data_IF_362624735213
#
_entry.id   IF_362624735213
#
_cell.length_a   1.000
_cell.length_b   1.000
_cell.length_c   1.000
_cell.angle_alpha   90.00
_cell.angle_beta   90.00
_cell.angle_gamma   90.00
#
_symmetry.space_group_name_H-M   'P 1'
#
loop_
_entity.id
_entity.type
_entity.pdbx_description
1 polymer ?
#
# COMPACT_ATOMS: atom_id res chain seq x y z
N UNK A 1 -51.99 5.68 -63.69
CA UNK A 1 -50.52 5.35 -63.92
C UNK A 1 -49.90 6.59 -62.86
N UNK A 2 -48.47 5.82 -62.61
CA UNK A 2 -47.93 4.86 -62.70
C UNK A 2 -46.91 4.59 -61.55
N UNK A 3 -46.83 3.38 -60.87
CA UNK A 3 -45.16 2.95 -59.93
C UNK A 3 -44.73 4.09 -59.21
N UNK A 4 -44.05 3.62 -57.86
CA UNK A 4 -43.41 2.45 -57.74
C UNK A 4 -43.06 2.31 -55.85
N UNK A 5 -42.69 0.98 -55.42
CA UNK A 5 -42.87 0.24 -53.92
C UNK A 5 -41.91 1.32 -53.18
N UNK A 6 -41.87 0.89 -52.14
CA UNK A 6 -40.89 1.05 -50.29
C UNK A 6 -39.70 -0.22 -50.74
N UNK A 7 -38.82 -0.13 -49.28
CA UNK A 7 -38.71 0.29 -48.53
C UNK A 7 -37.58 1.06 -47.54
N UNK A 8 -37.95 1.55 -46.44
CA UNK A 8 -36.39 1.06 -45.09
C UNK A 8 -37.43 0.96 -43.58
N UNK A 9 -37.63 0.39 -42.96
CA UNK A 9 -36.84 -0.45 -41.76
C UNK A 9 -36.82 0.09 -40.35
N UNK A 10 -38.05 0.13 -39.81
CA UNK A 10 -37.52 -0.25 -38.08
C UNK A 10 -37.23 0.65 -37.22
N UNK A 11 -37.39 1.64 -36.63
CA UNK A 11 -37.14 2.17 -35.71
C UNK A 11 -37.04 1.30 -34.35
N UNK A 12 -35.91 0.87 -33.88
CA UNK A 12 -35.96 -0.10 -32.63
C UNK A 12 -35.64 1.16 -31.46
N UNK A 13 -36.36 1.01 -30.57
CA UNK A 13 -36.46 2.15 -29.26
C UNK A 13 -35.45 1.63 -28.72
N UNK A 14 -34.14 2.71 -28.08
CA UNK A 14 -33.49 2.31 -27.19
C UNK A 14 -33.67 3.39 -26.05
N UNK A 15 -35.05 2.50 -25.13
CA UNK A 15 -34.65 2.70 -23.59
C UNK A 15 -33.65 2.47 -22.65
N UNK A 16 -32.54 3.80 -22.61
CA UNK A 16 -31.59 3.72 -21.63
C UNK A 16 -32.13 3.81 -20.16
N UNK A 17 -31.73 2.38 -19.34
CA UNK A 17 -32.02 2.87 -18.09
C UNK A 17 -31.16 3.35 -17.24
N UNK A 18 -31.48 4.25 -16.05
CA UNK A 18 -30.82 4.95 -15.55
C UNK A 18 -29.80 4.29 -14.59
N UNK A 19 -28.74 4.22 -14.53
CA UNK A 19 -27.86 3.91 -13.99
C UNK A 19 -27.76 4.93 -12.54
N UNK A 20 -28.09 4.60 -11.47
CA UNK A 20 -28.15 5.51 -10.33
C UNK A 20 -26.57 5.73 -9.82
N UNK A 21 -26.13 6.61 -10.39
CA UNK A 21 -24.61 7.10 -9.88
C UNK A 21 -24.82 7.57 -8.37
N UNK A 22 -24.41 6.46 -7.65
CA UNK A 22 -24.33 6.37 -6.17
C UNK A 22 -23.25 6.95 -5.57
N UNK A 23 -23.22 8.42 -5.11
CA UNK A 23 -22.32 9.38 -4.76
C UNK A 23 -20.97 8.53 -4.55
N UNK A 24 -19.96 9.28 -5.42
CA UNK A 24 -18.25 8.87 -4.71
C UNK A 24 -18.06 9.32 -3.62
N UNK A 25 -18.40 8.43 -2.86
CA UNK A 25 -17.89 8.76 -1.16
C UNK A 25 -16.32 9.58 -1.28
N UNK A 26 -15.96 10.42 -0.72
CA UNK A 26 -14.72 11.00 -0.50
C UNK A 26 -13.32 9.94 0.12
N UNK A 27 -12.27 10.04 -0.68
CA UNK A 27 -11.78 8.85 -0.18
C UNK A 27 -10.82 9.27 1.13
N UNK A 28 -10.83 7.84 1.71
CA UNK A 28 -10.16 7.98 2.89
C UNK A 28 -9.21 6.90 3.45
N UNK A 29 -8.33 7.23 4.20
CA UNK A 29 -7.37 6.19 4.37
C UNK A 29 -8.03 5.26 5.84
N UNK A 30 -8.22 3.82 5.41
CA UNK A 30 -8.21 2.38 6.23
C UNK A 30 -7.12 2.17 6.74
N UNK A 31 -6.87 1.83 7.76
CA UNK A 31 -6.01 0.64 8.10
C UNK A 31 -6.68 -0.33 8.44
N UNK A 32 -5.94 -1.23 7.82
CA UNK A 32 -6.07 -2.86 7.73
C UNK A 32 -4.72 -4.11 7.80
N UNK A 33 -5.10 -5.07 8.24
CA UNK A 33 -4.33 -5.40 8.70
C UNK A 33 -4.63 -7.46 7.72
N UNK A 34 -3.81 -7.61 6.83
CA UNK A 34 -4.61 -8.50 5.89
C UNK A 34 -3.77 -10.05 6.50
N UNK A 35 -3.32 -9.72 7.00
CA UNK A 35 -2.20 -10.97 7.71
C UNK A 35 -2.40 -11.47 8.90
N UNK A 36 -3.33 -12.36 10.04
CA UNK A 36 -3.83 -12.33 11.41
C UNK A 36 -4.13 -14.25 11.19
N UNK A 37 -3.72 -14.69 12.09
CA UNK A 37 -4.02 -15.78 12.96
C UNK A 37 -4.99 -16.05 13.52
N UNK A 38 -5.89 -17.09 13.98
CA UNK A 38 -7.12 -17.33 15.30
C UNK A 38 -6.71 -18.32 15.72
N UNK A 39 -7.27 -18.87 16.85
CA UNK A 39 -7.24 -20.12 17.70
C UNK A 39 -7.73 -21.32 16.66
N UNK A 40 -7.95 -21.04 15.48
CA UNK A 40 -8.29 -21.97 14.43
C UNK A 40 -6.76 -22.64 13.51
N UNK A 41 -5.60 -21.95 13.94
CA UNK A 41 -4.38 -21.99 13.34
C UNK A 41 -3.36 -22.99 14.68
N UNK A 42 -2.89 -24.18 14.35
CA UNK A 42 -2.63 -25.02 14.80
C UNK A 42 -1.46 -24.61 15.72
N UNK A 43 -0.85 -23.24 15.40
CA UNK A 43 0.24 -22.26 15.67
C UNK A 43 0.01 -21.30 16.81
N UNK A 44 -1.36 -21.06 16.79
CA UNK A 44 -1.99 -20.22 17.59
C UNK A 44 -1.41 -19.92 19.33
N UNK A 45 -0.90 -18.59 19.72
CA UNK A 45 0.24 -19.24 21.33
C UNK A 45 -0.87 -19.33 22.47
N UNK A 46 -1.99 -18.33 21.85
CA UNK A 46 -3.19 -18.46 23.36
C UNK A 46 -4.36 -19.20 23.11
N UNK A 47 -4.58 -20.52 23.32
CA UNK A 47 -5.75 -21.11 23.40
C UNK A 47 -6.59 -20.96 23.69
N UNK A 48 -6.86 -19.84 24.38
CA UNK A 48 -7.65 -19.78 25.33
C UNK A 48 -8.57 -18.25 25.02
N UNK A 49 -7.77 -17.25 24.21
CA UNK A 49 -7.93 -16.60 23.55
C UNK A 49 -9.03 -16.79 22.40
N UNK A 50 -10.68 -16.18 22.42
CA UNK A 50 -12.53 -16.19 21.81
C UNK A 50 -11.81 -15.39 20.58
N UNK A 51 -12.66 -16.03 19.27
CA UNK A 51 -12.40 -15.04 17.86
C UNK A 51 -13.20 -13.86 18.33
N UNK A 52 -13.85 -13.29 19.42
CA UNK A 52 -14.47 -12.38 19.72
C UNK A 52 -13.38 -11.44 20.37
N UNK A 53 -12.40 -11.93 21.14
CA UNK A 53 -11.21 -11.37 21.37
C UNK A 53 -10.64 -10.67 20.72
N UNK A 54 -9.97 -11.38 19.18
CA UNK A 54 -9.50 -11.01 18.53
C UNK A 54 -9.83 -9.60 17.66
N UNK A 55 -11.31 -9.79 17.79
CA UNK A 55 -12.08 -8.91 17.05
C UNK A 55 -12.47 -7.55 17.83
N UNK A 56 -12.29 -7.54 18.96
CA UNK A 56 -12.33 -6.68 20.30
C UNK A 56 -10.70 -6.11 20.11
N UNK A 57 -9.69 -6.67 20.12
CA UNK A 57 -8.29 -6.28 19.71
C UNK A 57 -8.15 -5.59 18.97
N UNK A 58 -8.43 -5.94 17.78
CA UNK A 58 -8.38 -5.09 15.76
C UNK A 58 -9.44 -3.93 16.26
N UNK A 59 -10.30 -4.10 16.78
CA UNK A 59 -10.99 -2.98 16.89
C UNK A 59 -10.80 -1.82 17.43
N UNK A 60 -10.10 -2.21 18.92
CA UNK A 60 -9.06 -1.23 19.96
C UNK A 60 -8.04 -0.35 19.60
N UNK A 61 -7.34 -1.32 18.22
CA UNK A 61 -6.50 -1.06 17.48
C UNK A 61 -6.79 0.12 16.28
N UNK A 62 -7.82 0.61 16.42
CA UNK A 62 -8.68 1.28 15.25
C UNK A 62 -8.01 0.59 13.81
N UNK A 63 -8.53 -0.56 13.84
CA UNK A 63 -8.57 -1.42 11.98
C UNK A 63 -9.47 -1.25 11.67
N UNK A 64 -9.61 -0.75 10.45
CA UNK A 64 -10.64 -1.08 10.02
C UNK A 64 -11.38 -2.09 9.04
N UNK A 65 -10.16 -2.94 8.54
CA UNK A 65 -10.13 -4.33 7.96
C UNK A 65 -9.54 -5.21 8.40
N UNK A 66 -10.03 -6.37 8.70
CA UNK A 66 -8.86 -7.25 8.82
C UNK A 66 -9.01 -8.63 7.94
N UNK A 67 -8.20 -9.57 7.79
CA UNK A 67 -8.19 -10.77 6.77
C UNK A 67 -8.22 -12.18 7.78
N UNK A 68 -8.95 -12.96 8.25
CA UNK A 68 -8.66 -14.34 8.75
C UNK A 68 -7.95 -15.09 8.02
N UNK A 69 -6.40 -15.18 8.43
CA UNK A 69 -5.93 -15.97 7.70
C UNK A 69 -4.89 -16.96 7.67
N UNK A 70 -5.96 -18.14 8.74
CA UNK A 70 -5.14 -18.81 9.36
C UNK A 70 -4.52 -20.42 8.34
N UNK A 71 -3.42 -20.68 8.94
CA UNK A 71 -2.47 -21.62 8.17
C UNK A 71 -3.25 -22.97 8.02
N UNK A 72 -3.56 -23.04 5.92
CA UNK A 72 -3.98 -24.20 5.15
C UNK A 72 -5.27 -24.57 5.73
N UNK A 73 -5.87 -23.72 6.59
CA UNK A 73 -7.52 -23.82 6.90
C UNK A 73 -8.38 -22.73 6.70
N UNK A 74 -9.86 -22.72 7.38
CA UNK A 74 -11.00 -21.93 6.96
C UNK A 74 -11.13 -21.74 8.33
N UNK A 75 -10.93 -22.56 9.39
CA UNK A 75 -11.32 -22.92 10.50
C UNK A 75 -12.16 -22.13 11.32
N UNK A 76 -11.43 -21.11 11.53
CA UNK A 76 -11.62 -19.74 12.52
C UNK A 76 -12.60 -18.86 11.52
N UNK A 77 -12.21 -18.53 10.32
CA UNK A 77 -13.16 -17.94 9.71
C UNK A 77 -14.99 -18.43 9.74
N UNK A 78 -14.67 -19.69 10.12
CA UNK A 78 -15.53 -20.69 9.70
C UNK A 78 -16.44 -20.98 11.18
N UNK A 79 -15.22 -20.73 12.21
CA UNK A 79 -15.89 -20.84 13.40
C UNK A 79 -16.73 -18.91 13.84
N UNK A 80 -16.10 -18.21 13.60
CA UNK A 80 -17.10 -16.93 13.75
C UNK A 80 -18.36 -16.92 13.17
N UNK A 81 -18.06 -17.48 11.80
CA UNK A 81 -19.83 -17.18 11.32
C UNK A 81 -20.94 -18.57 11.56
N UNK A 82 -20.34 -19.19 11.89
CA UNK A 82 -20.84 -20.76 12.93
C UNK A 82 -21.34 -19.83 13.96
N UNK A 83 -20.85 -18.73 14.90
CA UNK A 83 -21.24 -18.73 16.57
C UNK A 83 -22.23 -17.77 15.86
N UNK A 84 -22.04 -17.03 14.86
CA UNK A 84 -22.97 -15.47 14.48
C UNK A 84 -24.23 -16.42 14.15
N UNK A 85 -24.43 -17.11 12.94
CA UNK A 85 -25.11 -17.66 12.67
C UNK A 85 -26.05 -18.27 13.98
N UNK A 86 -25.37 -19.29 14.82
CA UNK A 86 -25.72 -19.63 15.75
C UNK A 86 -26.49 -18.66 16.78
N UNK A 87 -26.11 -17.88 17.23
CA UNK A 87 -26.89 -16.70 18.15
C UNK A 87 -27.66 -16.05 17.72
N UNK A 88 -27.74 -15.80 15.56
CA UNK A 88 -28.81 -15.28 15.38
C UNK A 88 -29.87 -15.92 15.40
N UNK A 89 -29.49 -17.23 15.73
CA UNK A 89 -30.69 -17.88 15.13
C UNK A 89 -31.89 -18.26 16.49
N UNK A 90 -30.87 -18.44 17.45
CA UNK A 90 -31.49 -18.12 18.98
C UNK A 90 -31.88 -16.82 19.46
N UNK A 91 -32.06 -15.81 18.75
CA UNK A 91 -32.08 -14.80 18.78
C UNK A 91 -33.83 -14.70 18.12
N UNK A 92 -33.96 -15.26 17.20
CA UNK A 92 -35.11 -15.73 16.17
C UNK A 92 -35.77 -16.34 16.74
N UNK A 93 -35.51 -17.08 17.55
CA UNK A 93 -36.21 -18.30 18.43
C UNK A 93 -36.81 -17.59 19.99
N UNK A 94 -36.12 -16.57 20.20
CA UNK A 94 -36.16 -15.94 21.31
C UNK A 94 -36.06 -17.13 22.22
N UNK A 95 -34.89 -17.67 22.22
CA UNK A 95 -34.27 -18.26 23.29
C UNK A 95 -33.08 -17.97 23.80
N UNK A 96 -32.46 -16.68 23.02
CA UNK A 96 -31.42 -16.10 24.10
C UNK A 96 -31.28 -15.55 25.29
N UNK A 97 -29.77 -16.55 26.09
CA UNK A 97 -29.82 -15.51 27.80
C UNK A 97 -29.37 -14.22 27.45
N UNK A 98 -29.10 -13.90 28.31
CA UNK A 98 -28.78 -12.58 28.37
C UNK A 98 -27.68 -12.52 28.08
N UNK A 99 -26.38 -13.21 28.45
CA UNK A 99 -24.87 -13.44 27.98
C UNK A 99 -24.77 -13.54 26.58
N UNK A 100 -25.65 -14.50 25.88
CA UNK A 100 -25.12 -14.22 24.52
C UNK A 100 -26.16 -13.29 23.84
N UNK A 101 -27.30 -13.05 24.05
CA UNK A 101 -27.43 -11.55 23.77
C UNK A 101 -26.56 -10.67 24.13
N UNK A 102 -25.26 -10.12 24.83
CA UNK A 102 -24.30 -9.33 25.06
C UNK A 102 -23.39 -9.86 24.16
N UNK A 103 -22.88 -11.07 23.92
CA UNK A 103 -22.44 -11.39 22.86
C UNK A 103 -22.57 -11.05 21.42
N UNK A 104 -24.02 -11.07 20.86
CA UNK A 104 -24.57 -11.17 19.64
C UNK A 104 -24.20 -9.20 19.72
N UNK A 105 -24.57 -8.67 20.23
CA UNK A 105 -24.51 -6.98 20.57
C UNK A 105 -22.95 -6.99 19.78
N UNK A 106 -22.46 -7.23 21.20
CA UNK A 106 -20.67 -7.21 20.86
C UNK A 106 -20.59 -7.42 19.18
N UNK A 107 -20.83 -8.74 18.53
CA UNK A 107 -20.52 -8.99 17.53
C UNK A 107 -20.63 -8.07 16.09
N UNK A 108 -22.16 -7.79 16.78
CA UNK A 108 -23.20 -7.00 15.49
C UNK A 108 -22.14 -5.49 15.26
N UNK A 109 -22.24 -4.67 16.63
CA UNK A 109 -21.06 -3.59 17.01
C UNK A 109 -19.79 -3.46 16.12
N UNK A 110 -19.28 -4.80 16.45
CA UNK A 110 -17.38 -4.76 16.32
C UNK A 110 -17.94 -5.25 14.71
N UNK A 111 -18.82 -5.93 13.98
CA UNK A 111 -18.73 -5.81 12.54
C UNK A 111 -18.97 -4.64 11.89
N UNK A 112 -19.76 -3.58 12.30
CA UNK A 112 -20.21 -2.37 12.00
C UNK A 112 -18.43 -1.87 11.39
N UNK A 113 -17.70 -2.08 12.72
CA UNK A 113 -16.58 -1.39 12.81
C UNK A 113 -15.44 -1.88 11.70
N UNK A 114 -15.32 -3.42 11.48
CA UNK A 114 -14.08 -3.80 11.16
C UNK A 114 -14.77 -4.66 10.54
N UNK A 115 -14.36 -4.40 9.28
CA UNK A 115 -14.43 -5.72 7.75
C UNK A 115 -13.88 -6.87 8.10
N UNK A 116 -14.46 -7.91 8.58
CA UNK A 116 -13.64 -9.08 8.05
C UNK A 116 -13.71 -9.90 7.18
N UNK A 117 -12.31 -10.09 6.37
CA UNK A 117 -12.36 -10.71 5.14
C UNK A 117 -12.10 -12.46 5.11
N UNK A 118 -12.41 -13.50 4.73
CA UNK A 118 -12.02 -14.87 4.96
C UNK A 118 -10.92 -14.78 3.75
N UNK A 119 -10.17 -15.96 4.68
CA UNK A 119 -8.80 -15.85 3.79
C UNK A 119 -7.85 -17.10 4.32
N UNK A 120 -6.83 -17.88 3.87
CA UNK A 120 -5.79 -18.77 4.70
C UNK A 120 -4.08 -18.35 4.11
N UNK A 121 -3.06 -18.60 4.90
CA UNK A 121 -2.04 -18.64 5.09
C UNK A 121 -1.98 -20.20 3.85
N UNK A 122 -1.50 -19.90 3.17
CA UNK A 122 -1.32 -21.34 2.23
C UNK A 122 0.02 -21.54 2.26
N UNK A 123 1.02 -22.94 2.94
CA UNK A 123 2.30 -23.43 2.62
C UNK A 123 2.27 -24.17 1.42
N UNK A 124 3.09 -23.52 0.35
CA UNK A 124 3.45 -23.75 -0.61
C UNK A 124 4.66 -25.04 -0.74
N UNK A 125 5.19 -25.58 -1.80
CA UNK A 125 6.79 -26.52 -2.15
C UNK A 125 7.41 -25.38 -2.01
N UNK A 126 8.38 -26.06 -0.69
CA UNK A 126 9.33 -25.57 -0.15
C UNK A 126 9.26 -24.89 0.65
N UNK A 127 8.24 -24.40 1.76
CA UNK A 127 7.49 -24.37 2.26
C UNK A 127 7.49 -22.63 2.62
N UNK A 128 6.85 -22.14 1.10
CA UNK A 128 6.40 -20.30 1.09
C UNK A 128 5.11 -20.21 1.40
N UNK A 129 4.82 -19.30 2.01
CA UNK A 129 4.01 -19.13 2.71
C UNK A 129 3.03 -17.85 1.53
N UNK A 130 1.91 -18.04 0.95
CA UNK A 130 0.99 -17.27 0.13
C UNK A 130 -0.12 -16.88 0.77
N UNK A 131 -0.88 -15.62 0.59
CA UNK A 131 -1.81 -15.59 1.36
C UNK A 131 -3.19 -15.47 0.24
N UNK A 132 -4.26 -16.31 0.35
CA UNK A 132 -5.07 -15.92 -0.58
C UNK A 132 -6.62 -15.43 0.35
N UNK A 133 -6.87 -14.03 -0.07
CA UNK A 133 -8.23 -13.24 1.07
C UNK A 133 -9.23 -13.63 -0.19
N UNK A 134 -10.32 -13.78 0.37
CA UNK A 134 -11.62 -13.14 -0.27
C UNK A 134 -12.91 -12.27 -0.25
N UNK A 135 -13.88 -12.39 -1.30
CA UNK A 135 -14.82 -11.49 -0.99
C UNK A 135 -15.45 -11.95 1.07
N UNK A 136 -16.08 -10.94 0.89
CA UNK A 136 -16.84 -11.48 2.99
C UNK A 136 -18.20 -12.10 2.80
N UNK A 137 -18.55 -12.59 1.67
CA UNK A 137 -19.84 -13.01 1.33
C UNK A 137 -19.21 -14.79 0.60
N UNK A 138 -17.99 -15.04 0.40
CA UNK A 138 -17.26 -15.93 -0.11
C UNK A 138 -17.49 -17.21 0.63
N UNK A 139 -18.59 -18.35 0.37
CA UNK A 139 -18.68 -19.56 1.22
C UNK A 139 -17.45 -20.31 1.90
N UNK A 140 -17.79 -20.87 3.11
CA UNK A 140 -17.14 -21.76 3.54
C UNK A 140 -16.27 -22.83 2.46
N UNK A 141 -17.66 -23.56 2.11
CA UNK A 141 -17.21 -24.38 1.00
C UNK A 141 -16.71 -24.57 -0.25
N UNK A 142 -16.19 -22.97 -0.69
CA UNK A 142 -15.65 -22.48 -1.69
C UNK A 142 -14.29 -22.43 -1.69
N UNK A 143 -13.91 -22.25 -0.26
CA UNK A 143 -12.59 -21.99 0.54
C UNK A 143 -11.60 -23.27 0.41
N UNK A 144 -12.95 -24.14 1.00
CA UNK A 144 -12.23 -25.77 1.86
C UNK A 144 -12.00 -26.34 0.14
N UNK A 145 -12.72 -25.71 -0.77
CA UNK A 145 -12.18 -26.82 -2.42
C UNK A 145 -11.06 -25.51 -3.22
N UNK A 146 -10.55 -24.97 -2.80
CA UNK A 146 -9.51 -24.12 -2.93
C UNK A 146 -8.33 -24.77 -2.50
N UNK A 147 -8.80 -24.85 -1.03
CA UNK A 147 -7.46 -25.59 -0.61
C UNK A 147 -7.40 -27.00 -0.82
N UNK A 148 -8.76 -27.69 -1.04
CA UNK A 148 -8.33 -28.89 -1.83
C UNK A 148 -7.43 -29.11 -3.24
N UNK A 149 -7.99 -28.33 -4.17
CA UNK A 149 -7.36 -27.93 -5.42
C UNK A 149 -5.77 -27.54 -5.34
N UNK A 150 -5.28 -27.22 -4.15
CA UNK A 150 -3.50 -26.54 -3.71
C UNK A 150 -3.58 -27.88 -3.15
N UNK A 151 -4.00 -29.10 -3.28
CA UNK A 151 -3.50 -30.22 -2.58
C UNK A 151 -3.38 -30.81 -1.30
N UNK A 152 -3.70 -29.40 -0.49
CA UNK A 152 -3.83 -29.74 1.14
C UNK A 152 -4.74 -30.86 1.15
N UNK A 153 -4.27 -31.97 2.14
CA UNK A 153 -4.83 -33.03 2.42
C UNK A 153 -6.38 -32.74 3.67
N UNK A 154 -7.02 -33.54 3.39
CA UNK A 154 -8.13 -33.87 3.87
C UNK A 154 -8.02 -33.74 5.41
N UNK A 155 -7.44 -34.51 6.12
CA UNK A 155 -7.20 -34.50 7.61
C UNK A 155 -6.33 -33.38 8.04
N UNK A 156 -5.79 -31.82 7.19
CA UNK A 156 -5.07 -30.79 7.62
C UNK A 156 -6.04 -30.07 7.70
N UNK A 157 -6.98 -30.26 6.88
CA UNK A 157 -8.12 -28.83 6.64
C UNK A 157 -8.04 -28.73 7.82
N UNK A 158 -8.63 -29.16 8.77
CA UNK A 158 -9.35 -28.69 10.50
C UNK A 158 -8.44 -28.48 11.17
N UNK A 159 -6.97 -28.94 11.21
CA UNK A 159 -6.06 -28.95 11.85
C UNK A 159 -5.37 -27.45 11.99
N UNK A 160 -5.15 -26.98 10.53
CA UNK A 160 -4.39 -25.89 10.24
C UNK A 160 -2.93 -25.91 10.70
N UNK A 161 -2.20 -26.61 9.67
CA UNK A 161 -0.99 -27.49 10.43
C UNK A 161 -0.28 -26.74 9.30
N UNK A 162 0.95 -26.00 9.28
CA UNK A 162 2.06 -25.16 8.21
C UNK A 162 3.01 -26.74 7.66
N UNK A 163 2.76 -27.74 8.12
CA UNK A 163 3.72 -29.33 7.41
C UNK A 163 2.22 -29.71 6.34
N UNK A 164 2.70 -29.22 4.98
CA UNK A 164 1.98 -29.47 3.96
C UNK A 164 3.13 -30.34 3.00
N UNK A 165 2.40 -32.02 2.94
CA UNK A 165 3.59 -32.54 2.14
C UNK A 165 3.34 -32.53 0.94
N UNK A 166 3.03 -33.22 0.07
CA UNK A 166 3.06 -32.91 -1.70
C UNK A 166 2.36 -31.33 -2.19
N UNK A 167 2.67 -30.41 -1.54
CA UNK A 167 1.68 -29.30 -1.79
C UNK A 167 2.32 -28.04 -3.33
N UNK A 168 1.49 -27.57 -3.62
CA UNK A 168 0.84 -27.46 -5.26
C UNK A 168 2.42 -26.09 -5.01
N UNK A 169 3.22 -25.89 -5.77
CA UNK A 169 4.38 -24.82 -6.42
C UNK A 169 3.48 -23.76 -6.11
N UNK A 170 4.21 -22.21 -6.08
CA UNK A 170 4.27 -21.07 -5.82
C UNK A 170 3.26 -20.14 -6.68
N UNK A 171 3.58 -20.66 -8.13
CA UNK A 171 3.22 -20.23 -9.50
C UNK A 171 1.56 -21.07 -9.93
N UNK A 172 1.42 -21.76 -9.39
CA UNK A 172 0.09 -22.69 -10.00
C UNK A 172 -0.06 -22.11 -8.36
N UNK A 173 -0.32 -22.33 -7.81
CA UNK A 173 -0.91 -21.71 -6.19
C UNK A 173 -1.76 -20.00 -6.69
N UNK A 174 -0.43 -19.39 -7.00
CA UNK A 174 -1.22 -17.73 -7.50
C UNK A 174 -1.98 -17.96 -8.53
N UNK A 175 -2.16 -18.87 -9.69
CA UNK A 175 -2.99 -19.47 -10.53
C UNK A 175 -4.13 -19.06 -10.00
N UNK A 176 -4.27 -20.65 -9.43
CA UNK A 176 -5.53 -20.99 -8.49
C UNK A 176 -6.61 -20.38 -7.55
N UNK A 177 -5.83 -19.24 -6.96
CA UNK A 177 -6.39 -18.13 -6.44
C UNK A 177 -7.12 -17.23 -6.77
N UNK A 178 -5.91 -17.01 -7.54
CA UNK A 178 -6.51 -15.69 -8.52
C UNK A 178 -7.68 -15.84 -9.16
N UNK A 179 -7.69 -17.33 -10.20
CA UNK A 179 -8.81 -17.24 -11.31
C UNK A 179 -10.03 -17.95 -10.31
N UNK A 180 -9.85 -18.30 -8.88
CA UNK A 180 -10.96 -18.82 -7.75
C UNK A 180 -11.82 -17.19 -7.41
N UNK A 181 -11.16 -16.03 -7.82
CA UNK A 181 -11.81 -14.64 -7.62
C UNK A 181 -10.88 -14.09 -6.02
N UNK A 182 -9.77 -14.36 -5.94
CA UNK A 182 -9.15 -13.54 -4.29
C UNK A 182 -7.80 -13.10 -5.01
N UNK A 183 -7.69 -11.80 -4.03
CA UNK A 183 -6.53 -11.69 -3.74
C UNK A 183 -5.17 -12.52 -3.79
N UNK A 184 -4.29 -12.32 -3.83
CA UNK A 184 -3.02 -12.89 -3.76
C UNK A 184 -1.93 -12.26 -3.58
N UNK A 185 -0.72 -12.32 -2.36
CA UNK A 185 -0.03 -11.79 -1.60
C UNK A 185 1.11 -12.99 -1.34
N UNK A 186 2.39 -12.40 -1.61
CA UNK A 186 2.95 -13.52 -1.07
C UNK A 186 3.62 -12.83 0.72
N UNK A 187 3.20 -13.65 1.47
CA UNK A 187 3.40 -13.59 2.93
C UNK A 187 4.99 -13.07 3.16
N UNK A 188 5.29 -12.77 3.89
CA UNK A 188 6.48 -11.59 4.77
C UNK A 188 7.55 -12.11 3.73
N UNK A 189 7.81 -11.39 2.58
CA UNK A 189 8.45 -11.90 1.17
C UNK A 189 9.77 -12.27 1.55
N UNK A 190 10.16 -11.17 2.23
CA UNK A 190 11.52 -10.99 2.69
C UNK A 190 11.97 -11.51 4.29
N UNK A 191 11.25 -12.15 4.30
CA UNK A 191 11.72 -13.31 5.83
C UNK A 191 11.64 -14.74 5.38
N UNK A 192 11.81 -15.72 6.52
CA UNK A 192 11.43 -16.70 6.70
C UNK A 192 10.04 -17.05 6.33
N UNK A 193 10.37 -18.25 5.13
CA UNK A 193 9.14 -19.11 4.48
C UNK A 193 8.70 -18.03 3.17
N UNK A 194 9.31 -16.74 3.09
CA UNK A 194 8.98 -15.63 2.34
C UNK A 194 10.02 -16.20 0.53
N UNK A 195 9.47 -15.93 -0.09
CA UNK A 195 9.74 -15.73 -1.80
C UNK A 195 11.03 -15.33 -2.05
N UNK A 196 11.01 -13.99 -1.41
CA UNK A 196 12.04 -13.30 -2.14
C UNK A 196 13.50 -13.04 -0.91
N UNK A 197 13.31 -14.23 -0.17
CA UNK A 197 14.67 -14.59 0.76
C UNK A 197 16.34 -14.15 0.14
N UNK A 198 16.89 -13.66 0.95
CA UNK A 198 18.37 -13.54 0.46
C UNK A 198 18.85 -14.78 0.74
N UNK A 199 18.81 -15.53 2.08
CA UNK A 199 19.89 -16.59 1.90
C UNK A 199 19.40 -17.99 1.49
N UNK A 200 18.52 -17.94 0.82
CA UNK A 200 17.69 -19.26 0.22
C UNK A 200 18.23 -19.65 -1.27
N UNK A 201 18.88 -20.58 -1.23
CA UNK A 201 19.68 -20.96 -2.89
C UNK A 201 18.61 -21.37 -3.82
N UNK A 202 18.15 -20.52 -4.24
CA UNK A 202 17.83 -20.09 -5.71
C UNK A 202 18.57 -19.74 -6.57
N UNK A 203 18.27 -19.93 -7.50
CA UNK A 203 19.00 -19.00 -8.80
C UNK A 203 17.61 -17.76 -8.97
N UNK A 204 18.28 -16.93 -9.83
CA UNK A 204 17.70 -15.18 -9.70
C UNK A 204 16.53 -15.50 -10.43
N UNK A 205 16.41 -16.62 -11.80
CA UNK A 205 15.19 -16.54 -12.52
C UNK A 205 13.99 -16.83 -11.65
N UNK A 206 13.90 -17.97 -11.06
CA UNK A 206 13.32 -17.93 -9.99
C UNK A 206 12.86 -17.07 -8.81
N UNK A 207 13.54 -16.51 -8.68
CA UNK A 207 13.13 -15.11 -7.78
C UNK A 207 12.43 -14.22 -8.32
N UNK A 208 12.99 -13.95 -9.28
CA UNK A 208 11.90 -13.25 -10.69
C UNK A 208 10.52 -13.84 -10.74
N UNK A 209 10.25 -15.11 -10.85
CA UNK A 209 9.35 -15.95 -11.47
C UNK A 209 7.83 -15.55 -10.51
N UNK A 210 8.86 -15.50 -8.92
CA UNK A 210 7.84 -15.78 -8.14
C UNK A 210 7.26 -14.24 -7.50
N UNK A 211 8.16 -13.41 -7.77
CA UNK A 211 7.88 -11.60 -7.75
C UNK A 211 7.39 -11.16 -8.44
N UNK A 212 7.32 -11.59 -9.38
CA UNK A 212 6.88 -10.70 -10.69
C UNK A 212 5.43 -11.52 -11.60
N UNK A 213 5.26 -12.74 -11.24
CA UNK A 213 4.01 -13.28 -11.94
C UNK A 213 2.75 -12.54 -11.89
N UNK A 214 2.34 -12.42 -13.01
CA UNK A 214 0.80 -11.48 -13.38
C UNK A 214 -0.16 -12.22 -12.27
N UNK A 215 -0.66 -12.94 -11.72
CA UNK A 215 -1.52 -13.54 -10.59
C UNK A 215 -1.05 -12.68 -9.37
N UNK A 216 -0.11 -12.36 -8.82
CA UNK A 216 0.47 -11.93 -7.61
C UNK A 216 0.28 -10.42 -7.50
N UNK A 217 -0.83 -9.98 -6.53
CA UNK A 217 -1.41 -8.83 -6.50
C UNK A 217 -0.66 -8.20 -5.66
N UNK A 218 0.24 -8.42 -4.06
CA UNK A 218 0.90 -7.73 -3.56
C UNK A 218 1.76 -8.27 -3.05
N UNK A 219 3.27 -7.71 -2.58
CA UNK A 219 3.92 -8.33 -1.91
C UNK A 219 4.15 -7.80 -0.13
N UNK A 220 3.72 -8.83 0.58
CA UNK A 220 4.02 -8.40 2.03
C UNK A 220 5.50 -8.30 2.36
N UNK A 221 5.94 -7.06 3.07
CA UNK A 221 7.01 -7.15 3.35
C UNK A 221 7.33 -6.51 5.02
N UNK A 222 8.62 -7.30 5.66
CA UNK A 222 8.40 -6.94 7.47
C UNK A 222 9.59 -5.69 7.39
N UNK A 223 9.67 -5.00 6.17
CA UNK A 223 10.55 -3.36 6.60
C UNK A 223 10.15 -2.75 5.52
N UNK A 224 8.93 -2.24 5.41
CA UNK A 224 8.45 -0.97 4.95
C UNK A 224 8.54 0.07 5.40
N UNK A 225 8.67 0.02 6.64
CA UNK A 225 8.90 0.90 7.37
C UNK A 225 10.34 1.62 7.48
N UNK A 226 11.20 1.11 6.75
CA UNK A 226 12.68 0.78 6.97
C UNK A 226 12.51 1.92 5.37
N UNK A 227 13.14 3.36 5.56
CA UNK A 227 13.49 4.02 4.21
C UNK A 227 14.60 3.96 3.75
N UNK A 228 15.81 3.46 4.12
CA UNK A 228 17.51 3.41 2.82
C UNK A 228 16.87 2.07 2.33
N UNK A 229 16.55 0.81 2.79
CA UNK A 229 17.16 -0.77 2.56
C UNK A 229 15.38 -1.58 2.39
N UNK A 230 14.23 -0.70 2.35
CA UNK A 230 13.38 -1.84 2.11
C UNK A 230 13.51 -2.58 1.08
N UNK A 231 12.48 -3.83 1.17
CA UNK A 231 11.89 -4.15 0.23
C UNK A 231 11.25 -3.50 -0.90
N UNK A 232 10.35 -3.11 -0.57
CA UNK A 232 10.01 -1.88 -2.08
C UNK A 232 10.97 -1.33 -2.18
N UNK A 233 11.78 -0.33 -1.92
CA UNK A 233 12.43 -0.17 -3.27
C UNK A 233 13.38 -0.72 -4.14
N UNK A 234 13.46 -2.59 -4.21
CA UNK A 234 13.65 -3.33 -4.40
C UNK A 234 13.01 -3.39 -5.98
N UNK A 235 11.94 -3.64 -5.69
CA UNK A 235 10.27 -3.67 -6.84
C UNK A 235 9.84 -2.36 -6.81
N UNK A 236 10.74 -1.46 -7.22
CA UNK A 236 9.98 -0.29 -7.83
C UNK A 236 10.06 -0.02 -9.67
N UNK A 237 10.16 -1.28 -9.86
CA UNK A 237 10.03 -1.15 -11.35
C UNK A 237 11.30 -0.76 -12.00
N UNK A 238 12.37 -0.34 -11.36
CA UNK A 238 13.60 0.83 -11.74
C UNK A 238 14.63 -0.08 -12.47
N UNK A 239 14.60 -1.51 -11.73
CA UNK A 239 15.39 -2.47 -12.70
C UNK A 239 14.87 -3.47 -13.87
N UNK A 240 15.86 -3.86 -14.91
CA UNK A 240 15.67 -4.42 -16.26
C UNK A 240 15.22 -5.73 -15.88
N UNK A 241 15.54 -6.47 -14.50
CA UNK A 241 15.23 -7.54 -14.10
C UNK A 241 13.81 -7.55 -13.26
N UNK A 242 13.43 -6.59 -12.33
CA UNK A 242 12.06 -6.49 -12.00
C UNK A 242 11.27 -5.64 -12.73
N UNK A 243 10.68 -5.62 -13.53
CA UNK A 243 10.22 -4.36 -14.21
C UNK A 243 9.31 -3.98 -14.07
N UNK A 244 7.92 -5.06 -13.59
CA UNK A 244 6.91 -4.94 -12.71
C UNK A 244 6.84 -3.94 -11.30
N UNK A 245 6.72 -3.18 -11.39
CA UNK A 245 6.60 -1.98 -10.16
C UNK A 245 5.55 -2.70 -8.79
N UNK A 246 5.48 -3.39 -7.84
CA UNK A 246 4.69 -4.10 -6.90
C UNK A 246 3.87 -3.32 -5.87
N UNK A 247 2.94 -3.54 -5.47
CA UNK A 247 2.89 -3.06 -4.27
C UNK A 247 3.27 -3.62 -2.80
N UNK A 248 3.99 -3.17 -2.37
CA UNK A 248 4.64 -3.56 -0.98
C UNK A 248 3.79 -2.80 0.39
N UNK A 249 3.18 -3.99 1.05
CA UNK A 249 2.17 -3.93 2.21
C UNK A 249 2.89 -4.36 3.24
N UNK A 250 2.32 -4.40 4.57
CA UNK A 250 2.02 -5.20 6.01
C UNK A 250 1.35 -5.63 6.60
N UNK A 251 1.48 -6.78 6.99
CA UNK A 251 0.79 -7.21 8.36
C UNK A 251 0.98 -8.13 9.45
N UNK A 252 0.52 -8.47 10.04
CA UNK A 252 1.46 -8.49 11.50
C UNK A 252 1.61 -9.92 11.89
N UNK A 253 1.44 -10.64 10.98
CA UNK A 253 1.76 -12.56 11.15
C UNK A 253 1.34 -12.47 12.40
N UNK A 254 0.71 -11.88 13.19
CA UNK A 254 0.16 -12.61 14.79
C UNK A 254 -0.52 -13.83 14.75
N UNK A 255 -0.06 -14.55 15.86
CA UNK A 255 -0.39 -15.19 16.29
C UNK A 255 -1.17 -15.53 18.66
N UNK A 256 -1.06 -13.90 18.01
CA UNK A 256 -1.52 -13.60 19.33
C UNK A 256 -2.47 -12.34 19.57
N UNK A 257 -2.81 -11.73 20.49
CA UNK A 257 -3.92 -10.80 21.13
C UNK A 257 -2.74 -9.60 20.76
N UNK A 258 -1.44 -9.59 22.00
CA UNK A 258 -0.53 -8.57 22.22
C UNK A 258 0.53 -8.93 22.03
N UNK A 259 1.59 -7.97 21.37
CA UNK A 259 3.01 -7.97 21.45
C UNK A 259 3.67 -9.26 22.52
N UNK A 260 4.46 -10.10 22.13
CA UNK A 260 5.53 -10.79 23.03
C UNK A 260 6.18 -9.87 24.00
N UNK A 261 5.97 -9.69 25.35
CA UNK A 261 6.92 -8.49 25.81
C UNK A 261 8.56 -9.36 26.22
N UNK A 262 8.91 -10.72 25.74
CA UNK A 262 10.21 -11.29 25.78
C UNK A 262 10.29 -11.06 24.60
N UNK A 263 9.86 -11.08 23.52
CA UNK A 263 10.20 -11.52 22.15
C UNK A 263 9.19 -9.93 21.35
N UNK A 264 10.03 -8.97 21.23
CA UNK A 264 9.19 -7.59 20.53
C UNK A 264 9.54 -8.23 19.04
N UNK A 265 9.59 -9.10 18.18
CA UNK A 265 9.26 -9.25 16.91
C UNK A 265 8.12 -10.13 16.80
N UNK A 266 7.37 -11.12 17.76
CA UNK A 266 6.29 -11.62 17.99
C UNK A 266 5.25 -10.60 18.38
N UNK A 267 4.63 -10.02 17.09
CA UNK A 267 3.61 -8.71 17.29
C UNK A 267 2.07 -9.31 17.68
N UNK A 268 1.28 -8.79 18.08
CA UNK A 268 0.06 -8.90 18.03
C UNK A 268 -0.93 -8.14 16.90
N UNK A 269 -2.17 -8.98 16.74
CA UNK A 269 -3.54 -8.59 16.08
C UNK A 269 -3.20 -6.92 15.64
N UNK A 270 -2.87 -6.44 14.04
CA UNK A 270 -2.81 -5.06 13.90
C UNK A 270 -0.79 -3.90 14.75
N UNK A 271 -0.45 -5.12 15.38
CA UNK A 271 0.37 -4.09 15.56
C UNK A 271 1.68 -3.49 14.51
N UNK A 272 1.22 -4.23 13.20
CA UNK A 272 2.17 -3.72 12.31
C UNK A 272 0.55 -3.88 11.14
N UNK A 273 0.16 -2.88 10.51
CA UNK A 273 -0.76 -2.72 9.44
C UNK A 273 -0.50 -1.79 8.44
N UNK A 274 -1.12 -1.98 7.63
CA UNK A 274 -1.24 -1.23 6.08
C UNK A 274 -2.01 -0.32 5.82
N UNK A 275 -1.81 0.95 5.34
CA UNK A 275 -3.36 2.14 5.46
C UNK A 275 -3.39 2.14 3.91
N UNK A 276 -4.76 2.20 3.84
CA UNK A 276 -5.02 2.01 2.07
C UNK A 276 -6.29 3.01 1.64
N UNK A 277 -5.43 3.82 0.59
CA UNK A 277 -6.42 5.43 0.35
C UNK A 277 -7.73 4.47 -0.36
N UNK A 278 -8.90 4.74 0.29
CA UNK A 278 -10.56 3.64 -0.74
C UNK A 278 -10.97 4.51 -0.18
N UNK A 279 -12.46 4.11 -1.55
CA UNK A 279 -13.29 4.76 -1.27
C UNK A 279 -14.87 4.61 -0.41
N UNK A 280 -14.31 2.72 -0.01
CA UNK A 280 -14.85 2.41 0.76
C UNK A 280 -14.15 1.29 1.29
N UNK A 281 -14.82 0.66 3.11
CA UNK A 281 -13.75 -0.51 3.24
C UNK A 281 -15.05 -1.57 2.86
N UNK A 282 -14.38 -2.16 1.42
CA UNK A 282 -14.38 -3.33 0.68
C UNK A 282 -13.26 -4.12 0.05
N UNK A 283 -13.83 -5.31 -0.06
CA UNK A 283 -13.15 -6.23 -0.43
C UNK A 283 -12.77 -5.86 -2.37
N UNK A 284 -13.18 -5.09 -3.12
CA UNK A 284 -13.13 -4.90 -3.90
C UNK A 284 -12.34 -3.54 -4.16
N UNK A 285 -12.91 -2.21 -3.30
CA UNK A 285 -11.88 -0.97 -3.16
C UNK A 285 -10.40 -1.75 -2.41
N UNK A 286 -9.97 -2.61 -1.86
CA UNK A 286 -8.64 -3.30 -2.12
C UNK A 286 -8.16 -3.94 -3.47
N UNK A 287 -8.45 -4.61 -4.14
CA UNK A 287 -8.40 -5.31 -5.25
C UNK A 287 -8.72 -4.05 -6.18
N UNK A 288 -8.90 -2.87 -6.45
CA UNK A 288 -9.07 -2.11 -7.07
C UNK A 288 -7.67 -1.34 -7.15
N UNK A 289 -6.99 -1.44 -5.56
CA UNK A 289 -5.81 -0.53 -5.50
C UNK A 289 -4.53 -1.16 -6.09
N UNK A 290 -5.08 -2.96 -5.33
CA UNK A 290 -3.40 -3.64 -5.33
C UNK A 290 -3.56 -4.38 -7.00
N UNK A 291 -4.72 -3.82 -7.90
CA UNK A 291 -4.20 -4.53 -9.28
C UNK A 291 -4.47 -3.32 -10.00
N UNK A 292 -4.01 -2.09 -9.42
CA UNK A 292 -3.71 -0.61 -10.30
C UNK A 292 -2.39 -0.49 -10.21
N UNK A 293 -1.75 0.67 -11.03
CA UNK A 293 -0.91 1.51 -11.02
C UNK A 293 -0.50 2.47 -9.95
N UNK A 294 -1.61 2.24 -8.62
CA UNK A 294 -2.02 3.55 -7.74
C UNK A 294 -0.55 3.27 -6.52
N UNK A 295 -0.31 3.33 -6.61
CA UNK A 295 1.11 2.87 -5.48
C UNK A 295 1.43 3.69 -4.59
N UNK A 296 0.57 5.01 -4.77
CA UNK A 296 0.38 6.06 -4.31
C UNK A 296 -0.56 5.86 -2.93
N UNK A 297 -1.55 4.89 -3.13
CA UNK A 297 -2.77 4.44 -2.12
C UNK A 297 -2.39 3.57 -1.53
N UNK A 298 -1.23 2.95 -0.27
CA UNK A 298 -0.68 2.36 -0.22
C UNK A 298 0.26 2.75 0.60
N UNK A 299 -0.03 2.88 2.09
CA UNK A 299 1.62 3.26 2.81
C UNK A 299 1.35 2.52 4.16
N UNK A 300 2.21 2.36 5.02
CA UNK A 300 2.45 1.85 6.08
C UNK A 300 1.77 2.58 6.92
N UNK A 301 0.99 1.37 7.99
CA UNK A 301 0.28 2.16 9.13
C UNK A 301 1.15 2.81 10.24
N UNK A 302 1.11 4.09 10.57
CA UNK A 302 1.52 4.74 11.54
C UNK A 302 1.08 4.42 12.58
N UNK A 303 1.67 4.81 13.41
CA UNK A 303 0.51 5.52 14.96
C UNK A 303 0.74 6.56 14.42
N UNK A 304 -0.57 6.98 15.09
CA UNK A 304 -1.10 8.28 14.93
C UNK A 304 -0.52 9.86 15.82
N UNK A 305 0.73 9.28 17.00
CA UNK A 305 1.44 10.21 17.46
C UNK A 305 3.03 10.34 16.08
N UNK A 306 2.99 9.82 15.31
CA UNK A 306 4.31 10.32 14.51
C UNK A 306 3.42 10.68 13.19
N UNK A 307 3.08 11.47 12.99
CA UNK A 307 2.85 12.44 11.32
C UNK A 307 4.21 12.47 10.36
N UNK A 308 4.00 12.16 9.39
CA UNK A 308 5.03 11.62 7.90
C UNK A 308 5.58 13.22 7.99
N UNK A 309 6.36 13.16 7.81
CA UNK A 309 7.91 13.92 7.96
C UNK A 309 8.32 13.98 6.57
N UNK A 310 7.49 14.45 5.45
CA UNK A 310 7.81 13.60 3.77
C UNK A 310 9.03 14.71 3.51
N UNK A 311 9.70 15.75 4.20
CA UNK A 311 11.08 16.62 4.10
C UNK A 311 12.52 15.04 4.46
N UNK A 312 11.99 14.75 5.78
CA UNK A 312 13.14 14.00 6.32
C UNK A 312 12.94 12.90 5.08
N UNK A 313 12.14 12.10 5.22
CA UNK A 313 12.37 11.20 3.96
C UNK A 313 13.03 11.48 2.72
N UNK A 314 12.53 13.05 2.19
CA UNK A 314 13.11 13.42 0.85
C UNK A 314 14.58 13.80 0.88
N UNK A 315 15.23 14.15 2.45
CA UNK A 315 16.80 14.17 2.95
C UNK A 315 17.31 13.30 2.66
N UNK A 316 17.00 11.86 3.48
CA UNK A 316 17.47 10.74 3.17
C UNK A 316 17.44 9.89 2.13
N UNK A 317 16.63 9.98 0.77
CA UNK A 317 16.73 10.00 -0.53
C UNK A 317 18.03 10.55 -1.38
N UNK A 318 17.95 11.96 -0.48
CA UNK A 318 19.24 13.13 -1.15
C UNK A 318 18.49 13.35 -2.63
N UNK A 319 19.85 14.29 -3.18
CA UNK A 319 19.53 15.34 -4.60
C UNK A 319 19.21 13.75 -5.61
N UNK A 320 18.37 14.33 -6.44
CA UNK A 320 18.20 13.20 -7.91
C UNK A 320 17.50 14.48 -8.80
N UNK A 321 17.41 13.87 -10.10
CA UNK A 321 16.85 14.50 -10.72
C UNK A 321 15.16 15.19 -10.89
N UNK A 322 14.87 15.08 -10.00
CA UNK A 322 13.48 15.60 -9.32
C UNK A 322 13.25 16.39 -7.80
N UNK A 323 14.61 16.52 -7.42
CA UNK A 323 15.29 17.21 -6.12
C UNK A 323 16.72 17.80 -5.61
N UNK A 324 16.46 18.61 -4.90
CA UNK A 324 17.55 19.40 -4.81
C UNK A 324 17.52 20.04 -3.20
N UNK A 325 17.92 20.17 -2.25
CA UNK A 325 18.22 20.93 -1.02
C UNK A 325 18.91 21.71 -0.60
N UNK A 326 19.03 22.87 -0.10
CA UNK A 326 19.29 24.37 0.28
C UNK A 326 18.99 24.60 1.73
N UNK A 327 20.58 24.76 2.65
CA UNK A 327 20.25 25.65 3.79
C UNK A 327 19.76 27.09 4.23
N UNK A 328 19.60 27.47 3.00
CA UNK A 328 19.45 28.78 2.61
C UNK A 328 19.39 29.46 1.57
N UNK A 329 18.69 30.63 1.17
CA UNK A 329 19.07 31.59 0.19
C UNK A 329 19.64 32.77 -0.49
N UNK A 330 20.32 32.93 0.83
CA UNK A 330 21.18 33.85 0.99
C UNK A 330 22.15 34.35 -1.07
N UNK A 331 21.69 36.04 -1.40
CA UNK A 331 22.56 36.66 -2.32
C UNK A 331 24.30 36.32 -2.03
N UNK A 332 24.14 36.52 -1.05
CA UNK A 332 25.88 36.87 -0.23
C UNK A 332 26.16 35.07 -0.65
N UNK A 333 27.47 34.77 -1.42
CA UNK A 333 27.38 33.63 -1.25
C UNK A 333 26.69 32.84 -2.52
N UNK A 334 26.00 33.05 -3.55
CA UNK A 334 25.51 32.52 -4.42
C UNK A 334 24.98 31.31 -4.57
N UNK A 335 23.85 31.07 -3.08
CA UNK A 335 23.39 29.80 -2.85
C UNK A 335 22.06 30.42 -3.64
N UNK A 336 21.14 32.05 -3.59
CA UNK A 336 20.30 32.39 -4.49
C UNK A 336 20.13 31.68 -5.34
N UNK A 337 21.57 32.13 -6.15
CA UNK A 337 21.60 31.43 -7.61
C UNK A 337 21.77 30.50 -7.83
N UNK A 338 22.18 29.52 -7.02
CA UNK A 338 22.38 27.80 -6.89
C UNK A 338 20.68 27.52 -7.01
N UNK A 339 19.97 27.99 -6.35
CA UNK A 339 18.41 27.90 -6.15
C UNK A 339 17.78 28.00 -7.48
N UNK A 340 17.79 29.06 -8.15
CA UNK A 340 17.69 29.34 -9.80
C UNK A 340 17.87 28.63 -10.45
N UNK A 341 18.99 28.31 -10.54
CA UNK A 341 19.71 27.26 -11.65
C UNK A 341 19.21 26.05 -11.70
N UNK A 342 19.02 25.52 -10.16
CA UNK A 342 18.18 23.75 -10.16
C UNK A 342 16.65 24.00 -10.68
N UNK A 343 15.82 25.37 -10.32
CA UNK A 343 14.40 25.55 -11.16
C UNK A 343 14.66 25.81 -12.90
N UNK A 344 15.40 26.09 -13.21
CA UNK A 344 15.46 26.19 -14.65
C UNK A 344 16.02 24.33 -15.28
N UNK A 345 17.35 24.17 -14.36
CA UNK A 345 17.11 22.62 -14.65
C UNK A 345 15.68 21.96 -14.22
N UNK A 346 15.24 22.16 -13.25
CA UNK A 346 14.08 21.09 -13.34
C UNK A 346 13.13 21.49 -14.21
N UNK A 347 12.63 22.94 -14.82
CA UNK A 347 11.98 23.17 -15.32
C UNK A 347 12.55 22.64 -17.34
N UNK A 348 13.57 22.45 -17.41
CA UNK A 348 14.18 22.04 -18.74
C UNK A 348 14.30 20.52 -18.74
N UNK A 349 14.39 19.84 -17.48
CA UNK A 349 14.12 18.40 -17.68
C UNK A 349 12.87 17.75 -17.32
N UNK A 350 12.46 17.01 -15.76
CA UNK A 350 10.93 16.81 -15.86
C UNK A 350 10.17 17.13 -14.88
N UNK A 351 10.23 17.90 -14.68
CA UNK A 351 10.04 19.10 -13.00
C UNK A 351 10.87 18.34 -11.91
N UNK A 352 10.34 18.84 -10.99
CA UNK A 352 10.92 18.92 -9.49
C UNK A 352 10.88 19.58 -8.46
N UNK A 353 11.37 19.14 -7.20
CA UNK A 353 10.78 20.22 -5.76
C UNK A 353 12.80 20.77 -5.69
N UNK A 354 12.75 21.57 -4.88
CA UNK A 354 13.58 22.45 -4.45
C UNK A 354 12.77 22.57 -2.63
N UNK A 355 14.04 22.04 -2.19
CA UNK A 355 13.78 22.67 -0.85
C UNK A 355 14.74 23.68 0.09
N UNK A 356 14.31 24.86 0.81
CA UNK A 356 14.91 25.96 0.96
C UNK A 356 14.45 26.03 2.61
N UNK A 357 16.03 25.68 3.62
CA UNK A 357 15.96 25.55 4.93
C UNK A 357 17.02 24.38 5.20
N UNK A 358 16.98 23.74 4.50
CA UNK A 358 17.13 21.95 4.58
C UNK A 358 18.70 21.54 3.71
N UNK A 359 19.68 21.24 4.07
CA UNK A 359 20.65 20.57 3.48
C UNK A 359 20.94 19.51 3.32
N UNK A 360 21.79 19.31 2.37
CA UNK A 360 22.17 17.52 1.76
C UNK A 360 22.62 16.91 2.53
N UNK A 361 23.38 17.27 3.76
CA UNK A 361 24.46 16.70 5.01
C UNK A 361 23.38 16.30 6.10
N UNK A 362 23.39 14.98 6.25
CA UNK A 362 23.01 14.21 8.16
C UNK A 362 23.37 15.38 9.16
N UNK A 363 22.09 15.43 9.44
CA UNK A 363 22.27 16.77 10.36
C UNK A 363 20.64 17.25 10.84
N UNK A 364 20.33 17.80 11.76
CA UNK A 364 19.20 18.24 12.30
C UNK A 364 19.24 19.59 11.32
N UNK A 365 17.77 19.53 10.43
CA UNK A 365 17.42 20.82 9.57
C UNK A 365 17.53 21.91 10.46
N UNK A 366 17.99 23.22 9.74
CA UNK A 366 18.73 24.14 10.05
C UNK A 366 17.39 25.46 9.92
N UNK A 367 16.51 25.09 9.23
CA UNK A 367 14.90 26.14 8.64
C UNK A 367 15.17 27.16 8.57
N UNK A 368 14.23 27.93 8.11
CA UNK A 368 14.14 29.28 7.83
C UNK A 368 13.45 30.29 8.91
N UNK A 369 14.27 30.88 9.41
CA UNK A 369 13.74 32.16 10.33
C UNK A 369 12.84 33.43 9.59
N UNK A 370 12.77 33.27 8.77
CA UNK A 370 11.80 34.43 8.03
C UNK A 370 11.48 33.77 6.95
N UNK A 371 10.60 32.79 6.23
CA UNK A 371 10.12 31.92 5.13
C UNK A 371 9.35 32.97 4.15
N UNK A 372 8.66 33.63 4.63
CA UNK A 372 7.74 34.24 3.89
C UNK A 372 8.77 35.26 3.04
N UNK A 373 9.92 35.72 3.63
CA UNK A 373 10.79 37.11 2.96
C UNK A 373 12.12 36.12 1.80
N UNK A 374 12.07 35.05 2.19
CA UNK A 374 12.67 34.16 1.71
C UNK A 374 12.15 33.68 0.41
N UNK A 375 10.73 33.58 0.06
CA UNK A 375 9.64 33.41 -0.80
C UNK A 375 9.87 34.26 -2.04
N UNK A 376 9.65 35.45 -1.32
CA UNK A 376 9.72 36.91 -2.24
C UNK A 376 10.76 37.19 -2.79
N UNK A 377 11.85 36.70 -1.77
CA UNK A 377 12.99 37.10 -2.61
C UNK A 377 13.47 35.97 -4.36
N UNK A 378 12.98 34.75 -3.92
CA UNK A 378 12.98 33.60 -5.16
C UNK A 378 11.98 33.80 -5.64
N UNK A 379 10.81 34.24 -5.83
CA UNK A 379 9.63 34.61 -6.78
C UNK A 379 10.21 35.77 -7.50
N UNK A 380 10.82 37.25 -7.00
CA UNK A 380 11.63 38.24 -7.87
C UNK A 380 12.49 37.86 -8.03
N UNK A 381 13.30 36.95 -8.34
CA UNK A 381 14.18 35.96 -8.85
C UNK A 381 14.36 35.53 -9.57
N UNK A 382 13.21 34.54 -9.68
CA UNK A 382 12.54 33.73 -10.92
C UNK A 382 11.90 34.55 -12.00
N UNK A 383 10.86 35.56 -11.57
CA UNK A 383 11.00 36.25 -12.76
C UNK A 383 11.41 37.61 -13.28
N UNK A 384 12.75 38.02 -12.57
CA UNK A 384 13.50 38.82 -13.52
C UNK A 384 15.33 37.87 -13.70
N UNK A 385 15.01 37.05 -13.78
CA UNK A 385 16.31 36.01 -14.19
C UNK A 385 16.01 34.84 -14.97
N UNK A 386 15.09 34.19 -15.20
CA UNK A 386 14.81 32.97 -15.94
C UNK A 386 13.49 33.50 -16.94
N UNK A 387 14.24 32.99 -18.23
CA UNK A 387 13.17 33.04 -19.41
C UNK A 387 13.27 31.64 -20.35
N UNK A 388 12.23 31.44 -21.11
CA UNK A 388 10.18 32.30 -20.51
C UNK A 388 10.15 32.09 -19.31
N UNK A 389 9.15 33.04 -18.66
CA UNK A 389 8.31 32.98 -17.63
C UNK A 389 8.56 32.08 -16.65
N UNK A 390 8.91 32.03 -15.71
CA UNK A 390 8.49 30.02 -14.57
C UNK A 390 7.48 30.43 -13.63
N UNK A 391 6.18 29.78 -13.43
CA UNK A 391 5.93 29.37 -12.60
C UNK A 391 5.69 28.74 -11.41
N UNK A 392 6.55 28.85 -10.37
CA UNK A 392 6.75 27.81 -9.52
C UNK A 392 5.87 27.68 -7.99
N UNK A 393 5.21 26.52 -7.85
CA UNK A 393 4.64 26.37 -6.53
C UNK A 393 5.11 26.55 -5.14
N UNK A 394 5.56 27.69 -4.36
CA UNK A 394 5.42 27.28 -3.44
C UNK A 394 4.70 26.95 -2.10
N UNK A 395 5.12 26.23 -0.99
CA UNK A 395 4.65 25.51 0.07
C UNK A 395 5.71 25.46 1.29
N UNK A 396 5.14 26.31 2.09
CA UNK A 396 5.70 26.03 3.77
C UNK A 396 5.10 24.90 4.27
N UNK A 397 6.24 24.12 4.62
CA UNK A 397 6.10 22.83 5.25
C UNK A 397 7.21 22.93 6.63
N UNK A 398 6.54 21.77 7.46
CA UNK A 398 7.65 21.83 8.30
C UNK A 398 8.13 20.30 8.61
N UNK A 399 9.38 20.07 9.35
CA UNK A 399 10.56 19.29 9.50
C UNK A 399 10.94 19.45 10.94
N UNK A 400 10.84 18.67 11.67
CA UNK A 400 11.91 18.42 12.88
C UNK A 400 11.77 19.88 13.44
N UNK A 401 10.46 19.92 13.38
CA UNK A 401 10.16 21.23 14.28
C UNK A 401 10.52 22.74 13.99
N UNK A 402 10.96 22.59 12.53
CA UNK A 402 11.59 23.81 12.19
C UNK A 402 11.08 24.05 10.22
N UNK A 403 10.85 25.41 9.73
CA UNK A 403 10.09 25.28 8.63
C UNK A 403 10.83 25.79 8.08
N UNK A 404 10.35 24.62 6.28
CA UNK A 404 11.13 24.76 5.38
C UNK A 404 10.26 25.02 3.87
N UNK A 405 11.00 25.87 3.09
CA UNK A 405 10.18 26.09 2.18
C UNK A 405 10.35 25.15 1.14
N UNK A 406 9.49 24.64 0.26
CA UNK A 406 8.99 23.75 -0.72
C UNK A 406 8.45 24.60 -2.08
N UNK A 407 9.56 24.48 -3.17
CA UNK A 407 9.31 24.97 -4.12
C UNK A 407 9.16 23.77 -5.63
N UNK A 408 7.88 23.77 -5.83
CA UNK A 408 7.62 22.72 -7.13
C UNK A 408 7.58 23.49 -8.22
N UNK A 409 8.74 22.83 -9.49
CA UNK A 409 8.37 22.92 -10.77
C UNK A 409 8.31 22.11 -11.89
N UNK A 410 6.81 22.26 -12.30
CA UNK A 410 6.58 21.58 -13.61
C UNK A 410 7.16 21.69 -14.53
N UNK A 411 7.48 20.64 -15.20
CA UNK A 411 7.80 19.83 -16.88
C UNK A 411 7.37 21.58 -17.28
N UNK A 412 8.37 22.31 -17.53
CA UNK A 412 8.15 23.09 -18.26
C UNK A 412 7.66 22.92 -20.13
N UNK A 413 6.41 23.38 -20.29
CA UNK A 413 6.07 23.47 -21.80
C UNK A 413 6.35 24.65 -22.82
N UNK A 414 7.41 25.66 -22.77
CA UNK A 414 7.84 26.46 -23.45
C UNK A 414 9.12 26.44 -23.28
N UNK A 415 10.18 25.22 -23.03
CA UNK A 415 11.12 24.83 -22.91
C UNK A 415 12.18 25.27 -24.60
N UNK A 416 13.50 25.92 -24.54
CA UNK A 416 14.42 25.63 -23.48
C UNK A 416 14.18 26.65 -22.10
N UNK A 417 14.14 26.98 -21.39
CA UNK A 417 14.37 27.95 -19.63
C UNK A 417 15.74 28.55 -19.94
N UNK A 418 16.09 29.69 -19.82
CA UNK A 418 17.63 30.27 -19.40
C UNK A 418 17.69 30.64 -18.03
N UNK A 419 18.66 31.14 -17.59
CA UNK A 419 18.99 32.10 -16.53
C UNK A 419 19.83 32.87 -16.88
N UNK A 420 19.34 34.38 -17.16
CA UNK A 420 19.97 35.73 -17.32
C UNK A 420 19.93 35.44 -18.80
N UNK A 421 19.00 35.31 -19.55
CA UNK A 421 19.18 35.16 -21.06
C UNK A 421 20.03 34.20 -21.95
N UNK A 422 21.22 33.68 -21.21
CA UNK A 422 21.92 32.92 -21.95
C UNK A 422 22.43 31.84 -20.98
N UNK A 423 22.36 31.53 -20.09
CA UNK A 423 22.81 29.75 -19.20
C UNK A 423 21.46 29.22 -19.00
N UNK A 424 21.47 28.02 -19.65
CA UNK A 424 21.11 26.61 -19.84
C UNK A 424 21.67 25.92 -18.56
N UNK A 425 20.58 25.42 -17.96
CA UNK A 425 20.88 24.35 -17.29
C UNK A 425 20.04 23.02 -17.44
N UNK A 426 20.64 21.96 -17.00
CA UNK A 426 19.97 20.79 -17.10
C UNK A 426 20.47 19.61 -15.56
N UNK A 427 19.11 19.00 -15.55
CA UNK A 427 19.52 18.02 -14.22
C UNK A 427 19.99 16.99 -14.69
N UNK A 428 20.88 16.18 -14.13
CA UNK A 428 21.81 15.47 -14.31
C UNK A 428 21.96 14.15 -13.19
N UNK A 429 21.62 13.47 -13.01
CA UNK A 429 21.32 12.16 -11.86
C UNK A 429 21.02 13.06 -10.70
N UNK A 430 21.81 13.57 -9.62
CA UNK A 430 21.60 14.34 -8.68
C UNK A 430 21.95 16.24 -8.81
N UNK A 431 23.00 16.56 -10.16
CA UNK A 431 23.23 17.75 -9.48
C UNK A 431 22.80 18.27 -11.32
N UNK A 432 22.95 20.10 -10.87
CA UNK A 432 22.63 20.95 -12.11
C UNK A 432 23.71 21.16 -12.73
N UNK A 433 23.73 21.26 -14.25
CA UNK A 433 25.25 21.00 -14.81
C UNK A 433 24.85 22.46 -16.05
N UNK A 434 25.07 23.25 -16.35
CA UNK A 434 25.10 24.34 -17.39
C UNK A 434 25.11 23.50 -18.88
N UNK A 435 23.86 23.58 -19.56
CA UNK A 435 23.93 22.68 -21.00
C UNK A 435 25.18 23.41 -21.53
N UNK A 436 25.86 22.67 -22.90
CA UNK A 436 27.51 23.38 -23.55
C UNK A 436 26.39 22.38 -25.01
N UNK A 437 26.54 23.66 -25.90
CA UNK A 437 26.16 22.91 -26.92
C UNK A 437 27.61 21.67 -27.75
N UNK A 438 27.12 20.59 -27.91
CA UNK A 438 28.29 19.58 -28.91
C UNK A 438 28.15 20.28 -30.38
#
# INVERSE_FOLDING_TARGET
MSKRKKPNTGRQSRSSPDGATQGKGQRRWYRADLHIHTPGSNDYEEPKATYLDVLRTAAERDLDIIAVTDHNTVAGIGAIRREIEWLTRLESDKRLTDEERARLTEWRDLSERVLVLPGFEFTATFGFHILGIFPPETPLRKLEHILLSLNIPVDKLDIGSTETGSATDVLTAYKVIHEAGGLVIAAHANSTHGVAMRNFPFGGQTKIAYTQDPNLDALEVTDLDKSYRSTARFFNGSKSEYPRRMHCIQGSDAHRLTSDPKNPRRLGVGERATEFLLDDASFEAIVTVLRSKQFDRTRPARPADMPFDSIAAAREEGPSLIQSFHESASQRGGRLTTIINDLCAFANTSGGSVYVGVGQRKGPPKGLTNAKQVQSQIEHAVDERITPPLEPAFDLVETEGVKVLRIQVSKGKDRPYCVDDHKFYVRDEGETNMAVRD
#
